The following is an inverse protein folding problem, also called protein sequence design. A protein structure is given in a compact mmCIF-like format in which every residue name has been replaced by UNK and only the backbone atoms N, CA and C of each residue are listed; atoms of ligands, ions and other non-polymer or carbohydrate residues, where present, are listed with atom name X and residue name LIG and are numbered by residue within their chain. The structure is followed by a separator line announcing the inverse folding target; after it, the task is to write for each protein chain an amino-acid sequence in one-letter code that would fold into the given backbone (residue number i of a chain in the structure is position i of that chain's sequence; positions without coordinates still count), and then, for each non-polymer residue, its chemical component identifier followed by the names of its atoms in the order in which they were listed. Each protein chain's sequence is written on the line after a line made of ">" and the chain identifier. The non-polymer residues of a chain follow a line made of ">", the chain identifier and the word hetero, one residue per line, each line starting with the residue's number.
data_IF_401132026988
#
_entry.id   IF_401132026988
#
_cell.length_a   1.000
_cell.length_b   1.000
_cell.length_c   1.000
_cell.angle_alpha   90.00
_cell.angle_beta   90.00
_cell.angle_gamma   90.00
#
_symmetry.space_group_name_H-M   'P 1'
#
loop_
_entity.id
_entity.type
_entity.pdbx_description
1 polymer ?
#
# COMPACT_ATOMS: atom_id res chain seq x y z
N UNK A 1 11.05 26.48 5.66
CA UNK A 1 11.78 26.05 3.96
C UNK A 1 12.40 27.73 3.71
N UNK A 2 12.30 29.05 4.84
CA UNK A 2 13.17 29.79 4.83
C UNK A 2 14.37 29.84 5.27
N UNK A 3 14.26 28.83 6.46
CA UNK A 3 15.67 28.50 6.96
C UNK A 3 16.61 27.54 6.04
N UNK A 4 16.45 26.64 5.64
CA UNK A 4 17.19 26.05 4.72
C UNK A 4 17.72 26.37 3.45
N UNK A 5 16.70 27.55 2.83
CA UNK A 5 17.73 28.20 1.96
C UNK A 5 19.01 29.63 2.47
N UNK A 6 18.35 29.98 3.49
CA UNK A 6 19.27 30.97 4.37
C UNK A 6 21.06 30.05 4.68
N UNK A 7 20.58 28.70 5.21
CA UNK A 7 21.74 27.78 5.60
C UNK A 7 22.89 27.66 4.37
N UNK A 8 21.58 27.20 2.84
CA UNK A 8 22.71 26.27 2.07
C UNK A 8 23.72 28.39 1.65
N UNK A 9 23.21 29.21 1.60
CA UNK A 9 23.57 30.77 1.59
C UNK A 9 24.73 30.87 1.98
N UNK A 10 24.19 30.75 3.13
CA UNK A 10 25.80 30.73 4.38
C UNK A 10 26.93 29.93 3.67
N UNK A 11 26.58 28.38 3.50
CA UNK A 11 27.31 27.23 3.49
C UNK A 11 28.04 27.60 2.18
N UNK A 12 27.49 28.33 1.06
CA UNK A 12 28.37 28.39 -0.70
C UNK A 12 29.01 29.44 0.11
N UNK A 13 28.51 30.62 0.19
CA UNK A 13 29.37 32.01 1.13
C UNK A 13 31.15 31.56 1.16
N UNK A 14 30.58 30.62 2.28
CA UNK A 14 31.94 30.40 3.24
C UNK A 14 32.80 29.11 2.26
N UNK A 15 32.15 28.61 1.70
CA UNK A 15 33.01 27.98 0.29
C UNK A 15 33.66 28.61 -0.47
N UNK A 16 32.92 29.85 -1.22
CA UNK A 16 33.13 30.45 -2.31
C UNK A 16 34.34 31.43 -1.50
N UNK A 17 34.54 31.53 -0.28
CA UNK A 17 35.50 32.68 0.31
C UNK A 17 36.65 31.95 0.76
N UNK A 18 36.22 30.34 0.99
CA UNK A 18 37.60 29.64 1.27
C UNK A 18 38.32 29.12 0.02
N UNK A 19 38.19 28.75 -1.10
CA UNK A 19 37.91 28.90 -2.26
C UNK A 19 38.82 30.15 -3.13
N UNK A 20 38.37 31.35 -2.74
CA UNK A 20 39.04 32.40 -3.12
C UNK A 20 40.65 32.39 -2.07
N UNK A 21 40.36 32.19 -0.60
CA UNK A 21 41.77 32.36 -0.41
C UNK A 21 42.63 31.49 -0.23
N UNK A 22 42.01 30.23 -1.08
CA UNK A 22 43.15 29.15 -1.40
C UNK A 22 43.94 29.85 -2.61
N UNK A 23 43.30 30.06 -3.58
CA UNK A 23 43.55 30.82 -5.37
C UNK A 23 44.20 31.99 -5.46
N UNK A 24 44.06 32.65 -3.77
CA UNK A 24 44.68 33.78 -3.85
C UNK A 24 46.35 33.49 -3.58
N UNK A 25 46.65 32.54 -2.40
CA UNK A 25 47.91 31.57 -1.92
C UNK A 25 48.63 31.00 -2.84
N UNK A 26 48.21 30.53 -3.53
CA UNK A 26 48.71 29.64 -5.02
C UNK A 26 49.30 30.89 -5.94
N UNK A 27 48.36 32.01 -5.99
CA UNK A 27 48.48 32.85 -7.33
C UNK A 27 50.09 33.61 -6.65
N UNK A 28 49.88 33.99 -5.47
CA UNK A 28 51.55 34.89 -4.68
C UNK A 28 52.36 33.75 -4.97
N UNK A 29 52.28 32.33 -4.55
CA UNK A 29 53.36 31.24 -4.65
C UNK A 29 54.12 31.46 -5.82
N UNK A 30 53.13 31.21 -6.83
CA UNK A 30 53.49 31.25 -8.68
C UNK A 30 54.01 32.36 -8.88
N UNK A 31 53.68 33.56 -8.01
CA UNK A 31 54.23 35.31 -8.72
C UNK A 31 56.17 34.86 -8.04
N UNK A 32 56.38 34.41 -7.24
CA UNK A 32 57.57 34.26 -6.21
C UNK A 32 58.83 33.28 -6.82
N UNK A 33 57.86 32.22 -6.92
CA UNK A 33 58.72 31.17 -7.68
C UNK A 33 59.23 31.40 -8.98
N UNK A 34 58.69 32.40 -9.77
CA UNK A 34 59.59 33.09 -11.19
C UNK A 34 60.85 33.94 -10.74
N UNK A 35 60.96 34.24 -9.76
CA UNK A 35 61.72 35.89 -9.31
C UNK A 35 62.69 35.10 -8.14
N UNK A 36 62.69 34.04 -7.23
CA UNK A 36 63.15 33.62 -6.26
C UNK A 36 64.96 33.14 -6.37
N UNK A 37 66.02 33.49 -5.86
CA UNK A 37 67.44 33.01 -5.55
C UNK A 37 67.02 31.95 -4.65
N UNK A 38 68.41 31.09 -4.76
CA UNK A 38 68.15 30.03 -4.08
C UNK A 38 68.32 30.31 -1.94
N UNK A 39 68.62 31.06 -1.68
CA UNK A 39 68.89 32.01 -0.09
C UNK A 39 67.17 32.68 0.29
N UNK A 40 66.73 32.74 -0.95
CA UNK A 40 65.39 33.45 -0.43
C UNK A 40 64.38 32.11 -0.27
N UNK A 41 64.73 30.83 -0.90
CA UNK A 41 63.77 29.84 -0.56
C UNK A 41 64.38 29.02 0.54
N UNK A 42 65.55 29.54 1.45
CA UNK A 42 65.92 29.01 2.72
C UNK A 42 64.95 29.61 3.68
N UNK A 43 64.66 31.10 3.30
CA UNK A 43 63.56 31.64 4.67
C UNK A 43 62.27 31.69 4.41
N UNK A 44 62.16 31.15 3.32
CA UNK A 44 60.25 30.65 2.79
C UNK A 44 59.82 29.35 3.02
N UNK A 45 61.22 28.36 3.24
CA UNK A 45 61.15 27.04 3.90
C UNK A 45 60.68 27.36 5.60
N UNK A 46 61.53 28.28 6.26
CA UNK A 46 61.18 28.62 7.73
C UNK A 46 59.71 29.31 7.78
N UNK A 47 58.75 29.58 6.71
CA UNK A 47 57.86 30.79 6.55
C UNK A 47 56.51 28.82 5.96
N UNK A 48 57.55 28.09 5.58
CA UNK A 48 56.54 26.74 5.18
C UNK A 48 56.19 26.20 6.46
N UNK A 49 57.02 25.96 7.45
CA UNK A 49 56.93 25.20 8.50
C UNK A 49 55.71 26.04 9.53
N UNK A 50 54.87 27.09 9.81
CA UNK A 50 54.45 27.98 10.01
C UNK A 50 52.78 27.62 9.52
N UNK A 51 52.66 27.61 7.85
CA UNK A 51 52.14 27.12 7.05
C UNK A 51 51.46 25.72 7.49
N UNK A 52 52.33 24.40 7.71
CA UNK A 52 51.97 23.07 8.56
C UNK A 52 51.21 23.54 9.49
N UNK A 53 51.37 24.60 10.68
CA UNK A 53 50.67 24.69 12.07
C UNK A 53 49.81 25.00 11.76
N UNK A 54 49.29 26.22 10.68
CA UNK A 54 48.37 26.77 10.11
C UNK A 54 47.08 25.71 9.42
N UNK A 55 47.55 24.77 8.66
CA UNK A 55 46.99 23.67 8.01
C UNK A 55 46.32 22.91 8.81
N UNK A 56 47.17 22.11 10.07
CA UNK A 56 46.22 21.25 11.32
C UNK A 56 45.46 22.17 12.10
N UNK A 57 45.32 23.11 12.43
CA UNK A 57 44.28 24.46 12.92
C UNK A 57 42.92 24.28 11.74
N UNK A 58 43.13 24.36 10.45
CA UNK A 58 41.91 24.45 9.77
C UNK A 58 41.48 22.93 9.32
N UNK A 59 42.20 22.26 9.09
CA UNK A 59 42.18 21.03 9.08
C UNK A 59 40.97 20.08 10.84
N UNK A 60 41.12 20.62 11.99
CA UNK A 60 40.90 20.59 13.05
C UNK A 60 39.17 21.03 13.13
N UNK A 61 39.10 22.30 12.89
CA UNK A 61 37.80 22.77 12.39
C UNK A 61 37.27 22.23 11.54
N UNK A 62 37.63 21.77 9.98
CA UNK A 62 36.89 20.81 9.24
C UNK A 62 36.30 19.95 9.48
N UNK A 63 37.40 19.44 10.75
CA UNK A 63 36.28 17.97 10.85
C UNK A 63 35.66 18.02 12.36
N UNK A 64 35.73 19.52 12.72
CA UNK A 64 34.48 19.45 14.01
C UNK A 64 33.31 19.65 13.23
N UNK A 65 33.37 20.73 12.42
CA UNK A 65 32.19 20.68 11.33
C UNK A 65 31.83 19.31 10.97
N UNK A 66 32.32 18.85 10.43
CA UNK A 66 32.36 17.36 9.79
C UNK A 66 31.41 16.41 10.73
N UNK A 67 32.36 15.78 11.85
CA UNK A 67 31.24 15.44 12.91
C UNK A 67 29.80 16.42 13.52
N UNK A 68 29.72 17.60 13.78
CA UNK A 68 28.27 18.57 13.92
C UNK A 68 27.69 17.79 13.04
N UNK A 69 27.98 17.99 11.77
CA UNK A 69 27.15 18.36 10.68
C UNK A 69 26.36 16.53 10.36
N UNK A 70 27.65 15.84 10.89
CA UNK A 70 26.92 14.63 10.91
C UNK A 70 26.12 14.18 11.70
N UNK A 71 26.31 14.31 13.02
CA UNK A 71 25.31 13.93 14.23
C UNK A 71 24.36 14.92 14.09
N UNK A 72 24.19 16.21 13.59
CA UNK A 72 22.97 16.64 12.51
C UNK A 72 22.02 15.45 12.03
N UNK A 73 22.32 15.28 11.31
CA UNK A 73 21.87 14.37 10.03
C UNK A 73 21.55 13.07 10.33
N UNK A 74 22.05 11.90 11.35
CA UNK A 74 21.68 11.45 12.24
C UNK A 74 20.48 11.35 13.16
N UNK A 75 20.33 12.33 13.75
CA UNK A 75 19.43 12.79 14.29
C UNK A 75 17.94 13.08 12.98
N UNK A 76 17.82 13.80 12.44
CA UNK A 76 17.23 14.09 11.55
C UNK A 76 16.40 12.35 10.67
N UNK A 77 17.49 11.76 10.47
CA UNK A 77 17.26 10.74 10.12
C UNK A 77 16.56 9.77 10.68
N UNK A 78 16.30 9.77 12.18
CA UNK A 78 15.84 9.09 13.33
C UNK A 78 14.55 9.66 13.56
N UNK A 79 14.45 10.95 13.40
CA UNK A 79 12.86 11.81 13.38
C UNK A 79 12.05 11.52 11.98
N UNK A 80 13.28 11.12 10.59
CA UNK A 80 12.00 10.80 9.26
C UNK A 80 11.46 9.29 9.70
N UNK A 81 12.38 8.50 9.72
CA UNK A 81 11.77 6.99 10.44
C UNK A 81 10.29 6.67 10.98
N UNK A 82 10.71 8.03 12.27
CA UNK A 82 9.36 7.36 13.36
C UNK A 82 8.36 8.17 12.73
N UNK A 83 8.33 9.32 11.93
CA UNK A 83 6.95 9.67 11.11
C UNK A 83 6.88 9.03 9.85
N UNK A 84 7.73 8.12 9.57
CA UNK A 84 7.28 7.08 8.38
C UNK A 84 6.61 5.86 9.15
N UNK A 85 6.91 5.20 10.28
CA UNK A 85 6.14 4.30 11.11
C UNK A 85 4.74 4.88 11.41
N UNK A 86 4.70 5.93 11.99
CA UNK A 86 3.38 6.71 12.14
C UNK A 86 2.61 6.74 10.54
N UNK A 87 3.16 7.22 9.71
CA UNK A 87 2.02 6.98 8.50
C UNK A 87 2.31 5.77 7.82
N UNK A 88 2.62 5.20 8.12
CA UNK A 88 2.50 3.43 8.05
C UNK A 88 1.11 2.92 8.74
N UNK A 89 1.17 3.22 9.99
CA UNK A 89 0.13 2.56 10.71
C UNK A 89 -1.31 3.46 10.24
N UNK A 90 -1.52 4.63 9.78
CA UNK A 90 -2.42 5.40 9.78
C UNK A 90 -2.86 5.00 8.23
N UNK A 91 -2.15 4.38 7.44
CA UNK A 91 -1.90 4.05 5.72
C UNK A 91 -2.69 2.53 6.10
N UNK A 92 -2.06 1.86 6.66
CA UNK A 92 -2.76 0.29 7.17
C UNK A 92 -4.69 0.64 7.60
N UNK A 93 -4.77 1.22 8.55
CA UNK A 93 -6.07 1.74 9.62
C UNK A 93 -6.76 2.03 8.28
N UNK A 94 -6.11 2.95 7.40
CA UNK A 94 -6.98 3.70 6.04
C UNK A 94 -7.71 2.15 4.96
N UNK A 95 -6.43 1.34 4.72
CA UNK A 95 -6.74 0.50 4.01
C UNK A 95 -7.55 -0.72 4.34
N UNK A 96 -7.99 -0.89 5.77
CA UNK A 96 -8.74 -1.60 6.24
C UNK A 96 -10.20 -0.91 6.30
N UNK A 97 -10.29 0.38 6.47
CA UNK A 97 -11.76 0.90 6.10
C UNK A 97 -12.24 1.11 5.01
N UNK A 98 -11.26 1.37 4.01
CA UNK A 98 -11.70 1.42 2.61
C UNK A 98 -12.09 -0.25 1.99
N UNK A 99 -11.42 -1.25 2.27
CA UNK A 99 -11.62 -2.18 2.37
C UNK A 99 -13.07 -2.34 2.97
N UNK A 100 -12.86 -2.42 3.79
CA UNK A 100 -14.78 -2.97 4.58
C UNK A 100 -15.49 -1.76 3.79
N UNK A 101 -15.30 -0.43 3.54
CA UNK A 101 -16.40 0.04 2.66
C UNK A 101 -16.78 -0.22 1.30
N UNK A 102 -15.76 -0.67 0.57
CA UNK A 102 -15.39 -1.47 -0.66
C UNK A 102 -16.58 -2.60 -0.83
N UNK A 103 -16.06 -3.72 0.49
CA UNK A 103 -16.97 -5.14 0.13
C UNK A 103 -18.43 -4.77 0.57
N UNK A 104 -18.52 -3.65 1.10
CA UNK A 104 -20.20 -2.95 1.46
C UNK A 104 -20.70 -2.53 0.42
N UNK A 105 -19.96 -1.69 -0.30
CA UNK A 105 -20.22 -1.46 -1.77
C UNK A 105 -20.88 -2.26 -2.57
N UNK A 106 -20.09 -3.47 -2.66
CA UNK A 106 -19.75 -4.42 -3.52
C UNK A 106 -21.51 -5.10 -3.47
N UNK A 107 -21.91 -5.59 -1.93
CA UNK A 107 -22.81 -6.26 -1.24
C UNK A 107 -24.60 -5.24 -2.05
N UNK A 108 -23.93 -3.79 -1.69
CA UNK A 108 -25.09 -2.73 -2.26
C UNK A 108 -25.28 -3.09 -4.18
N UNK A 109 -23.99 -3.04 -4.58
CA UNK A 109 -24.46 -3.83 -6.23
C UNK A 109 -24.95 -4.36 -6.46
N UNK A 110 -24.51 -6.01 -5.96
CA UNK A 110 -25.30 -6.76 -5.73
C UNK A 110 -26.51 -7.39 -5.81
N UNK A 111 -26.93 -6.22 -4.51
CA UNK A 111 -28.78 -6.14 -4.28
C UNK A 111 -29.18 -5.21 -5.91
N UNK A 112 -28.12 -4.17 -6.25
CA UNK A 112 -29.46 -3.48 -7.30
C UNK A 112 -29.33 -4.11 -8.07
N UNK A 113 -28.58 -5.32 -8.96
CA UNK A 113 -28.36 -6.02 -10.33
C UNK A 113 -29.10 -7.17 -9.91
N UNK A 114 -29.54 -7.52 -8.68
CA UNK A 114 -30.76 -8.63 -8.56
C UNK A 114 -32.21 -7.50 -8.68
N UNK A 115 -32.56 -6.75 -7.85
CA UNK A 115 -33.51 -5.71 -8.29
C UNK A 115 -34.19 -5.79 -9.37
N UNK A 116 -33.36 -5.30 -10.70
CA UNK A 116 -33.38 -5.18 -11.69
C UNK A 116 -33.68 -6.60 -12.46
N UNK A 117 -33.18 -7.88 -12.45
CA UNK A 117 -33.46 -8.17 -12.75
C UNK A 117 -34.58 -9.25 -12.55
N UNK A 118 -34.80 -9.32 -11.01
CA UNK A 118 -36.71 -9.10 -10.38
C UNK A 118 -37.06 -8.31 -11.52
N UNK A 119 -36.92 -7.10 -11.67
CA UNK A 119 -38.03 -6.14 -12.00
C UNK A 119 -38.35 -6.53 -13.79
N UNK A 120 -37.06 -6.77 -14.45
CA UNK A 120 -37.00 -6.90 -15.95
C UNK A 120 -36.85 -8.50 -16.43
N UNK A 121 -37.44 -9.11 -16.74
CA UNK A 121 -37.37 -10.68 -17.52
C UNK A 121 -36.69 -10.93 -18.26
N UNK A 122 -36.57 -9.85 -19.23
CA UNK A 122 -35.37 -9.84 -20.30
C UNK A 122 -33.57 -10.07 -19.71
N UNK A 123 -33.81 -9.16 -18.31
CA UNK A 123 -32.31 -9.27 -17.45
C UNK A 123 -32.59 -10.04 -16.73
N UNK A 124 -33.81 -11.00 -16.43
CA UNK A 124 -33.54 -12.47 -15.47
C UNK A 124 -33.01 -13.69 -16.32
N UNK A 125 -32.96 -13.37 -17.49
CA UNK A 125 -32.56 -14.30 -18.83
C UNK A 125 -30.90 -14.29 -18.54
N UNK A 126 -30.48 -13.83 -18.29
CA UNK A 126 -28.81 -13.14 -18.35
C UNK A 126 -27.95 -14.26 -16.75
N UNK A 127 -29.65 -14.40 -15.77
CA UNK A 127 -28.87 -15.12 -15.06
C UNK A 127 -29.39 -16.99 -15.22
N UNK A 128 -28.29 -17.50 -14.73
CA UNK A 128 -28.31 -19.10 -14.97
C UNK A 128 -30.00 -19.52 -13.95
N UNK A 129 -30.60 -20.10 -14.55
CA UNK A 129 -32.04 -20.44 -14.82
C UNK A 129 -31.70 -21.58 -12.87
N UNK A 130 -32.59 -21.52 -11.84
CA UNK A 130 -32.07 -22.20 -11.03
C UNK A 130 -32.37 -23.81 -10.75
N UNK A 131 -32.93 -24.23 -11.81
CA UNK A 131 -33.56 -25.65 -12.78
C UNK A 131 -33.69 -25.75 -13.48
N UNK A 132 -33.88 -27.43 -14.32
CA UNK A 132 -35.18 -26.83 -16.03
C UNK A 132 -36.26 -26.55 -15.65
N UNK A 133 -36.59 -25.65 -16.67
CA UNK A 133 -38.14 -26.01 -16.44
C UNK A 133 -39.37 -24.80 -14.94
N UNK A 134 -38.65 -23.97 -15.04
CA UNK A 134 -39.11 -22.93 -14.03
C UNK A 134 -39.42 -21.85 -14.41
N UNK A 135 -40.91 -21.88 -14.26
CA UNK A 135 -41.73 -20.89 -14.81
C UNK A 135 -41.17 -19.19 -14.45
N UNK A 136 -41.16 -18.34 -15.20
CA UNK A 136 -40.56 -17.10 -14.63
C UNK A 136 -40.68 -16.29 -13.52
N UNK A 137 -42.06 -16.35 -13.32
CA UNK A 137 -42.36 -16.02 -11.91
C UNK A 137 -41.80 -16.89 -10.99
N UNK A 138 -41.62 -17.94 -10.98
CA UNK A 138 -41.26 -18.26 -10.18
C UNK A 138 -39.43 -18.64 -9.83
N UNK A 139 -39.33 -18.36 -11.06
CA UNK A 139 -37.65 -17.66 -11.08
C UNK A 139 -37.26 -16.06 -10.42
N UNK A 140 -38.05 -15.46 -10.65
CA UNK A 140 -38.14 -13.87 -9.84
C UNK A 140 -38.45 -14.54 -7.79
N UNK A 141 -39.17 -15.40 -7.63
CA UNK A 141 -39.32 -15.70 -6.25
C UNK A 141 -37.99 -16.39 -5.64
N UNK A 142 -37.39 -17.26 -6.79
CA UNK A 142 -36.25 -17.96 -6.46
C UNK A 142 -34.88 -16.83 -6.32
N UNK A 143 -34.90 -15.57 -7.17
CA UNK A 143 -33.97 -14.66 -6.86
C UNK A 143 -34.01 -13.68 -5.99
N UNK A 144 -35.44 -13.25 -5.67
CA UNK A 144 -36.02 -13.20 -4.19
C UNK A 144 -35.52 -13.44 -2.55
N UNK A 145 -35.44 -14.91 -2.84
CA UNK A 145 -35.20 -16.25 -2.26
C UNK A 145 -33.87 -16.22 -1.88
N UNK A 146 -32.85 -15.94 -2.77
CA UNK A 146 -31.46 -15.93 -2.93
C UNK A 146 -30.89 -14.12 -2.40
N UNK A 147 -31.97 -13.16 -2.60
CA UNK A 147 -31.44 -12.23 -1.97
C UNK A 147 -31.79 -11.82 -0.45
N UNK A 148 -32.51 -12.62 0.18
CA UNK A 148 -32.71 -12.17 1.24
C UNK A 148 -31.72 -13.11 2.51
N UNK A 149 -31.22 -14.70 1.81
CA UNK A 149 -30.35 -15.55 2.03
C UNK A 149 -28.91 -14.71 2.42
N UNK A 150 -28.75 -13.52 1.34
CA UNK A 150 -27.18 -12.97 1.29
C UNK A 150 -27.16 -11.90 2.09
N UNK A 151 -28.44 -11.15 2.52
CA UNK A 151 -28.98 -9.81 3.49
C UNK A 151 -28.79 -10.87 5.02
N UNK A 152 -28.91 -11.88 4.91
CA UNK A 152 -28.80 -12.72 6.53
C UNK A 152 -27.54 -13.11 6.56
N UNK A 153 -26.72 -13.73 5.71
CA UNK A 153 -25.77 -13.88 5.64
C UNK A 153 -24.64 -12.72 6.10
N UNK A 154 -24.72 -11.55 5.42
CA UNK A 154 -24.03 -10.22 5.73
C UNK A 154 -24.64 -9.56 7.10
N UNK A 155 -25.98 -9.92 7.41
CA UNK A 155 -25.92 -9.49 8.85
C UNK A 155 -25.12 -10.10 9.99
N UNK A 156 -25.20 -11.88 9.47
CA UNK A 156 -23.97 -12.47 10.48
C UNK A 156 -22.58 -12.18 10.87
N UNK A 157 -22.24 -11.33 9.42
CA UNK A 157 -20.34 -11.19 9.71
C UNK A 157 -20.55 -9.92 9.97
N UNK A 158 -21.73 -9.02 10.22
CA UNK A 158 -21.51 -7.41 10.33
C UNK A 158 -21.81 -7.44 12.28
N UNK A 159 -23.03 -8.59 12.82
CA UNK A 159 -23.27 -8.67 13.99
C UNK A 159 -23.18 -9.74 14.93
N UNK A 160 -22.53 -9.79 16.05
CA UNK A 160 -21.45 -10.42 16.53
C UNK A 160 -22.41 -11.43 17.28
N UNK A 161 -24.00 -11.99 16.22
CA UNK A 161 -24.80 -12.83 17.16
C UNK A 161 -24.71 -13.95 17.13
N UNK A 162 -24.97 -14.43 18.01
CA UNK A 162 -24.60 -16.03 19.01
C UNK A 162 -25.21 -16.86 17.82
N UNK A 163 -24.35 -17.84 17.68
CA UNK A 163 -24.94 -19.10 16.86
C UNK A 163 -26.59 -19.49 16.98
N UNK A 164 -26.75 -19.52 18.13
CA UNK A 164 -28.77 -19.51 18.11
C UNK A 164 -29.22 -18.84 17.80
N UNK A 165 -28.75 -17.35 17.59
CA UNK A 165 -29.84 -16.78 17.25
C UNK A 165 -30.00 -16.35 15.72
N UNK A 166 -28.95 -17.25 15.01
CA UNK A 166 -28.77 -17.25 13.53
C UNK A 166 -29.59 -18.72 13.28
N UNK A 167 -29.80 -19.64 14.11
CA UNK A 167 -30.27 -20.96 13.79
C UNK A 167 -31.78 -20.45 13.62
N UNK A 168 -32.25 -19.68 15.30
CA UNK A 168 -33.86 -19.23 14.87
C UNK A 168 -33.90 -18.31 14.14
N UNK A 169 -33.58 -17.35 13.03
CA UNK A 169 -33.46 -16.48 12.07
C UNK A 169 -33.86 -17.91 11.08
N UNK A 170 -32.47 -18.55 10.69
CA UNK A 170 -33.12 -19.74 9.63
C UNK A 170 -34.15 -20.75 9.66
N UNK A 171 -34.33 -21.26 10.99
CA UNK A 171 -35.74 -21.47 11.44
C UNK A 171 -36.78 -21.49 10.45
N UNK A 172 -36.69 -19.80 10.89
CA UNK A 172 -37.89 -18.57 10.42
C UNK A 172 -38.50 -19.02 9.38
N UNK A 173 -37.03 -18.02 8.43
CA UNK A 173 -36.64 -18.05 6.93
C UNK A 173 -37.49 -19.65 6.21
N UNK A 174 -37.03 -20.68 6.72
CA UNK A 174 -36.97 -21.77 6.07
C UNK A 174 -38.32 -22.62 6.54
N UNK A 175 -39.05 -21.80 6.96
CA UNK A 175 -40.22 -21.86 7.34
C UNK A 175 -40.94 -21.79 6.12
N UNK A 176 -40.89 -21.09 4.57
CA UNK A 176 -41.49 -20.26 3.26
C UNK A 176 -40.94 -22.03 2.96
N UNK A 177 -42.25 -22.23 1.87
CA UNK A 177 -42.00 -23.50 1.06
C UNK A 177 -40.85 -23.41 0.15
N UNK A 178 -40.94 -21.79 -0.36
CA UNK A 178 -39.81 -21.26 -1.53
C UNK A 178 -38.74 -21.36 -1.17
N UNK A 179 -38.17 -20.83 0.31
CA UNK A 179 -37.00 -21.39 0.70
C UNK A 179 -36.40 -22.36 0.92
N UNK A 180 -37.44 -23.35 1.07
CA UNK A 180 -36.94 -24.87 1.31
C UNK A 180 -36.56 -25.33 -0.37
N UNK A 181 -37.37 -24.93 -1.11
CA UNK A 181 -37.19 -25.42 -2.86
C UNK A 181 -35.64 -24.42 -3.43
N UNK A 182 -35.56 -23.19 -3.24
CA UNK A 182 -34.44 -22.46 -3.08
C UNK A 182 -33.64 -22.93 -2.95
N UNK A 183 -33.54 -23.57 -1.59
CA UNK A 183 -32.14 -24.13 -1.12
C UNK A 183 -31.42 -25.94 -1.77
N UNK A 184 -32.73 -26.17 -2.19
CA UNK A 184 -32.68 -27.24 -2.67
C UNK A 184 -31.85 -27.35 -4.09
N UNK A 185 -32.72 -26.61 -4.82
CA UNK A 185 -32.59 -26.84 -6.21
C UNK A 185 -31.02 -25.80 -6.61
N UNK A 186 -30.67 -24.48 -5.32
CA UNK A 186 -29.43 -24.13 -5.05
C UNK A 186 -28.16 -25.36 -4.51
N UNK A 187 -28.46 -26.09 -3.98
CA UNK A 187 -27.81 -26.77 -3.76
C UNK A 187 -26.32 -27.48 -4.48
N UNK A 188 -26.93 -28.01 -6.06
CA UNK A 188 -25.65 -27.92 -6.93
C UNK A 188 -24.68 -26.44 -7.26
N UNK A 189 -25.22 -25.41 -7.02
CA UNK A 189 -24.21 -24.57 -7.53
C UNK A 189 -23.51 -23.93 -6.33
N UNK A 190 -23.84 -24.08 -4.99
CA UNK A 190 -23.12 -24.31 -3.75
C UNK A 190 -22.33 -25.25 -3.64
N UNK A 191 -22.44 -26.40 -3.96
CA UNK A 191 -21.38 -27.81 -4.11
C UNK A 191 -20.43 -27.32 -5.28
N UNK A 192 -20.30 -26.96 -6.41
CA UNK A 192 -19.46 -26.26 -6.88
C UNK A 192 -18.89 -25.14 -6.74
N UNK A 193 -18.91 -24.29 -5.93
CA UNK A 193 -19.00 -23.09 -5.28
C UNK A 193 -17.90 -22.75 -4.40
N UNK A 194 -18.20 -24.29 -3.34
CA UNK A 194 -17.58 -24.75 -2.48
C UNK A 194 -15.91 -25.28 -2.96
N UNK A 195 -16.31 -26.06 -4.40
CA UNK A 195 -15.02 -26.71 -4.83
C UNK A 195 -14.38 -25.80 -5.44
N UNK A 196 -14.38 -24.77 -5.93
CA UNK A 196 -13.96 -23.11 -6.24
C UNK A 196 -13.18 -22.66 -5.56
N UNK A 197 -13.82 -22.34 -4.65
CA UNK A 197 -12.88 -21.36 -3.07
C UNK A 197 -12.37 -22.23 -2.35
N UNK A 198 -12.61 -23.37 -2.28
CA UNK A 198 -11.21 -24.30 -1.60
C UNK A 198 -9.86 -24.60 -2.55
N UNK A 199 -10.24 -24.26 -3.62
CA UNK A 199 -9.14 -24.08 -4.83
C UNK A 199 -8.59 -22.93 -4.86
N UNK A 200 -9.12 -21.55 -4.83
CA UNK A 200 -8.58 -20.60 -4.65
C UNK A 200 -8.08 -20.01 -3.68
N UNK A 201 -7.60 -20.83 -2.26
CA UNK A 201 -6.68 -20.84 -1.27
C UNK A 201 -5.37 -21.29 -1.50
N UNK A 202 -5.33 -22.53 -2.83
CA UNK A 202 -4.03 -23.23 -2.71
C UNK A 202 -3.67 -22.51 -4.06
N UNK A 203 -4.34 -22.23 -5.33
CA UNK A 203 -3.90 -21.79 -6.37
C UNK A 203 -4.28 -20.18 -6.36
N UNK A 204 -3.21 -19.08 -6.22
CA UNK A 204 -2.84 -18.20 -6.98
C UNK A 204 -1.82 -18.10 -8.13
N UNK A 205 -2.53 -18.70 -8.70
CA UNK A 205 -1.92 -18.51 -10.46
C UNK A 205 -2.85 -18.70 -11.37
N UNK A 206 -2.88 -17.72 -12.06
CA UNK A 206 -3.99 -17.60 -13.19
C UNK A 206 -3.71 -18.18 -14.72
N UNK A 207 -3.94 -19.60 -14.69
CA UNK A 207 -3.98 -20.07 -15.91
C UNK A 207 -4.35 -21.44 -15.65
N UNK A 208 -5.89 -21.71 -15.50
CA UNK A 208 -6.01 -22.88 -16.14
C UNK A 208 -7.77 -22.85 -15.72
N UNK A 209 -9.01 -22.51 -16.08
CA UNK A 209 -10.50 -22.46 -16.07
C UNK A 209 -11.24 -22.96 -17.51
N UNK A 210 -10.65 -24.35 -17.79
CA UNK A 210 -11.51 -25.05 -19.08
C UNK A 210 -11.68 -27.05 -18.80
N UNK A 211 -11.56 -27.22 -17.58
CA UNK A 211 -11.60 -28.73 -17.22
C UNK A 211 -12.19 -28.49 -16.13
N UNK A 212 -13.03 -29.83 -15.60
CA UNK A 212 -13.38 -30.33 -14.03
C UNK A 212 -14.63 -29.72 -14.07
N UNK A 213 -15.58 -29.75 -14.49
CA UNK A 213 -17.40 -30.14 -13.58
C UNK A 213 -17.86 -31.11 -14.49
N UNK A 214 -17.27 -32.15 -15.72
CA UNK A 214 -17.35 -32.84 -16.14
C UNK A 214 -17.95 -34.36 -15.42
N UNK A 215 -19.26 -34.76 -15.24
CA UNK A 215 -19.07 -36.01 -14.27
C UNK A 215 -19.26 -37.12 -15.14
N UNK A 216 -17.83 -37.82 -15.03
CA UNK A 216 -17.98 -39.02 -15.62
C UNK A 216 -19.18 -40.02 -15.20
N UNK A 217 -20.17 -39.84 -15.67
CA UNK A 217 -21.43 -40.79 -15.57
C UNK A 217 -21.25 -41.96 -17.15
N UNK A 218 -20.72 -42.95 -16.38
CA UNK A 218 -20.57 -44.17 -17.81
C UNK A 218 -19.43 -45.38 -17.30
N UNK A 219 -20.02 -46.38 -16.79
CA UNK A 219 -19.88 -47.55 -16.18
C UNK A 219 -20.46 -48.41 -15.73
#
# INVERSE_FOLDING_TARGET
>A
MITAVRLFWWMAAVALGTVLTLAAGVGVAVLLGRQGDAADWAKWSNVGQTFGVLSSIISGLALVVLVGTGRMQFQEMREQRRELEQQRHLHVQQGSELQRSAEANLGLLHFEIIKLAINDRSLAAVWPEFGPDVSPEKNRQLLYANLIYQLQRISLVVTENSRQEMLEMMRYLFTSPLMREYWRLGEYARSQGDCVVRRRTSELGFHEMSGLCGGEGGG
#
